data_IF_761711395186
#
_entry.id   IF_761711395186
#
_cell.length_a   1.000
_cell.length_b   1.000
_cell.length_c   1.000
_cell.angle_alpha   90.00
_cell.angle_beta   90.00
_cell.angle_gamma   90.00
#
_symmetry.space_group_name_H-M   'P 1'
#
loop_
_entity.id
_entity.type
_entity.pdbx_description
1 polymer ?
#
# COMPACT_ATOMS: atom_id res chain seq x y z
N UNK A 1 11.09 -6.69 -24.93
CA UNK A 1 11.40 -7.57 -23.67
C UNK A 1 9.82 -7.92 -23.29
N UNK A 2 9.59 -9.49 -22.91
CA UNK A 2 8.05 -9.84 -22.82
C UNK A 2 8.13 -10.09 -21.31
N UNK A 3 7.36 -9.04 -20.32
CA UNK A 3 7.09 -9.80 -19.30
C UNK A 3 6.19 -10.86 -19.00
N UNK A 4 6.78 -11.85 -18.15
CA UNK A 4 5.82 -12.92 -16.97
C UNK A 4 5.61 -12.36 -16.14
N UNK A 5 4.16 -12.77 -15.89
CA UNK A 5 3.61 -13.03 -14.57
C UNK A 5 3.50 -14.81 -14.31
N UNK A 6 3.26 -14.67 -13.22
CA UNK A 6 3.00 -16.38 -12.62
C UNK A 6 1.73 -15.90 -11.57
N UNK A 7 1.10 -16.83 -11.05
CA UNK A 7 0.10 -16.91 -9.73
C UNK A 7 0.30 -18.10 -9.25
N UNK A 8 0.31 -18.02 -7.98
CA UNK A 8 0.45 -19.59 -7.30
C UNK A 8 -0.47 -19.39 -5.81
N UNK A 9 -0.56 -20.53 -5.21
CA UNK A 9 -1.29 -20.35 -4.31
C UNK A 9 -0.26 -20.81 -3.42
N UNK A 10 -0.21 -20.23 -1.97
CA UNK A 10 0.61 -20.49 -0.79
C UNK A 10 -0.41 -21.23 0.34
N UNK A 11 -0.03 -21.50 1.30
CA UNK A 11 0.11 -22.43 2.25
C UNK A 11 0.41 -21.79 3.60
N UNK A 12 0.11 -20.47 4.44
CA UNK A 12 0.89 -20.02 5.21
C UNK A 12 0.09 -20.82 6.30
N UNK A 13 1.11 -20.77 7.46
CA UNK A 13 1.05 -20.94 8.72
C UNK A 13 -0.19 -20.23 9.63
N UNK A 14 -0.98 -20.22 10.72
CA UNK A 14 -1.96 -19.39 11.01
C UNK A 14 -1.09 -18.22 11.85
N UNK A 15 -0.29 -18.06 12.24
CA UNK A 15 0.71 -17.05 12.55
C UNK A 15 1.44 -15.61 11.00
N UNK A 16 1.63 -16.63 10.14
CA UNK A 16 2.16 -16.27 8.46
C UNK A 16 0.99 -15.79 8.29
N UNK A 17 -0.55 -16.48 8.43
CA UNK A 17 -2.21 -15.66 7.21
C UNK A 17 -1.92 -14.26 8.44
N UNK A 18 -2.24 -14.29 9.74
CA UNK A 18 -2.65 -13.16 10.86
C UNK A 18 -1.42 -11.99 10.13
N UNK A 19 -0.40 -12.29 9.93
CA UNK A 19 0.42 -11.29 9.43
C UNK A 19 0.27 -10.59 7.93
N UNK A 20 0.04 -11.89 7.15
CA UNK A 20 -0.86 -11.10 6.09
C UNK A 20 -1.79 -10.53 6.09
N UNK A 21 -3.08 -10.82 6.47
CA UNK A 21 -3.72 -10.26 6.90
C UNK A 21 -3.88 -8.56 7.89
N UNK A 22 -3.11 -8.88 8.43
CA UNK A 22 -2.75 -7.46 9.17
C UNK A 22 -2.29 -6.58 8.38
N UNK A 23 -1.16 -6.71 7.09
CA UNK A 23 -0.68 -5.99 6.43
C UNK A 23 -1.43 -5.66 5.39
N UNK A 24 -2.42 -6.94 4.83
CA UNK A 24 -2.95 -6.09 3.91
C UNK A 24 -4.15 -5.36 4.32
N UNK A 25 -5.35 -4.95 6.09
CA UNK A 25 -5.26 -4.32 6.57
C UNK A 25 -4.98 -2.93 6.46
N UNK A 26 -3.61 -2.66 6.85
CA UNK A 26 -2.79 -2.01 7.22
C UNK A 26 -2.43 -0.90 5.58
N UNK A 27 -2.37 -2.03 4.78
CA UNK A 27 -2.04 -1.25 3.45
C UNK A 27 -3.26 -0.04 2.78
N UNK A 28 -4.39 -1.24 3.17
CA UNK A 28 -5.77 -0.50 3.13
C UNK A 28 -5.99 0.66 3.33
N UNK A 29 -5.48 1.05 4.90
CA UNK A 29 -5.50 1.76 5.73
C UNK A 29 -4.68 3.35 5.13
N UNK A 30 -3.62 2.85 5.16
CA UNK A 30 -2.87 4.22 4.80
C UNK A 30 -2.90 4.26 3.58
N UNK A 31 -3.51 3.80 2.34
CA UNK A 31 -4.14 4.26 1.39
C UNK A 31 -5.09 5.25 0.85
N UNK A 32 -6.21 4.88 2.18
CA UNK A 32 -7.67 5.54 2.12
C UNK A 32 -7.13 6.60 3.04
N UNK A 33 -6.15 6.70 4.03
CA UNK A 33 -5.81 7.83 4.96
C UNK A 33 -5.09 9.10 3.93
N UNK A 34 -3.82 8.39 2.92
CA UNK A 34 -3.27 9.42 2.21
C UNK A 34 -4.42 9.66 1.05
N UNK A 35 -5.41 9.49 0.34
CA UNK A 35 -6.30 9.74 -0.67
C UNK A 35 -7.26 10.29 0.20
N UNK A 36 -7.47 10.66 1.55
CA UNK A 36 -8.40 11.87 1.97
C UNK A 36 -7.51 13.35 2.42
N UNK A 37 -6.68 12.73 2.57
CA UNK A 37 -5.50 13.91 2.76
C UNK A 37 -5.39 14.67 1.32
N UNK A 38 -4.96 13.70 0.40
CA UNK A 38 -4.51 14.54 -0.69
C UNK A 38 -6.45 15.33 -1.50
N UNK A 39 -7.29 14.67 -1.08
CA UNK A 39 -8.42 15.11 -1.46
C UNK A 39 -9.00 16.02 -0.86
N UNK A 40 -8.91 16.36 0.15
CA UNK A 40 -8.71 17.50 0.96
C UNK A 40 -8.00 18.74 0.58
N UNK A 41 -7.19 18.39 0.45
CA UNK A 41 -6.00 19.47 0.01
C UNK A 41 -6.08 20.11 -1.02
N UNK A 42 -6.86 19.27 -2.43
CA UNK A 42 -7.25 19.43 -3.10
C UNK A 42 -8.35 20.24 -3.14
N UNK A 43 -9.75 19.79 -2.74
CA UNK A 43 -10.69 20.57 -2.39
C UNK A 43 -10.91 21.99 -1.67
N UNK A 44 -9.70 22.69 -0.69
CA UNK A 44 -9.70 23.25 -0.26
C UNK A 44 -8.54 24.58 -0.58
N UNK A 45 -7.55 23.94 -0.83
CA UNK A 45 -6.52 24.73 -1.11
C UNK A 45 -5.65 24.88 -2.57
N UNK A 46 -6.61 23.92 -3.33
CA UNK A 46 -5.92 23.43 -5.03
C UNK A 46 -4.42 22.92 -4.76
N UNK A 47 -4.20 22.78 -3.54
CA UNK A 47 -3.01 22.22 -3.45
C UNK A 47 -2.34 20.44 -3.86
N UNK A 48 -1.60 20.49 -4.55
CA UNK A 48 -1.15 19.40 -4.83
C UNK A 48 -0.03 18.24 -4.01
N UNK A 49 -1.11 17.16 -3.13
CA UNK A 49 -0.58 16.50 -2.55
C UNK A 49 0.28 15.38 -3.50
N UNK A 50 1.57 15.45 -3.31
CA UNK A 50 2.32 14.19 -3.89
C UNK A 50 2.84 12.65 -2.97
N UNK A 51 3.49 11.76 -3.44
CA UNK A 51 4.12 10.80 -2.80
C UNK A 51 5.03 11.21 -1.86
N UNK A 52 6.12 12.11 -2.21
CA UNK A 52 6.86 12.71 -1.28
C UNK A 52 6.31 12.93 -0.02
N UNK A 53 4.92 13.42 -0.02
CA UNK A 53 4.36 14.28 1.35
C UNK A 53 4.05 13.26 1.87
N UNK A 54 3.02 12.19 0.96
CA UNK A 54 1.93 11.36 2.20
C UNK A 54 3.40 10.50 2.68
N UNK A 55 4.61 10.07 1.96
CA UNK A 55 5.32 8.90 2.85
C UNK A 55 6.16 9.62 3.78
N UNK A 56 6.11 10.97 3.80
CA UNK A 56 6.58 11.89 5.15
C UNK A 56 5.40 11.69 6.33
N UNK A 57 4.35 12.34 5.79
CA UNK A 57 3.20 11.97 6.54
C UNK A 57 3.23 10.51 7.42
N UNK A 58 3.28 9.09 6.67
CA UNK A 58 3.26 7.74 7.05
C UNK A 58 4.36 7.66 7.98
N UNK A 59 5.11 8.29 8.00
CA UNK A 59 6.25 7.95 9.01
C UNK A 59 5.95 9.05 10.13
N UNK A 60 5.27 9.92 9.83
CA UNK A 60 5.08 10.58 11.53
C UNK A 60 3.20 9.86 11.79
N UNK A 61 2.24 9.35 11.30
CA UNK A 61 1.04 8.25 11.40
C UNK A 61 1.89 7.29 12.36
N UNK A 62 3.06 6.93 12.07
CA UNK A 62 3.61 5.62 12.36
C UNK A 62 4.02 5.82 14.04
N UNK A 63 4.38 7.23 14.35
CA UNK A 63 5.07 7.47 15.70
C UNK A 63 3.71 7.99 16.55
N UNK A 64 2.47 8.12 15.77
CA UNK A 64 1.08 8.48 17.04
C UNK A 64 0.61 6.92 17.60
N UNK A 65 0.38 7.39 19.14
CA UNK A 65 -0.33 6.03 19.49
C UNK A 65 -1.58 5.44 18.79
N UNK A 66 -2.30 5.94 17.91
CA UNK A 66 -3.54 5.57 17.20
C UNK A 66 -2.38 4.73 16.16
N UNK A 67 -1.84 4.63 15.45
CA UNK A 67 -1.35 4.11 14.02
C UNK A 67 -0.11 3.49 14.59
N UNK A 68 0.35 3.27 15.81
CA UNK A 68 1.47 2.72 15.95
C UNK A 68 1.76 1.18 15.38
N UNK A 69 0.54 0.36 15.37
CA UNK A 69 0.65 -0.77 14.93
C UNK A 69 0.93 -0.89 13.42
N UNK A 70 0.83 0.06 12.42
CA UNK A 70 1.77 0.15 11.00
C UNK A 70 3.41 -0.41 11.23
N UNK A 71 3.93 -0.01 11.96
CA UNK A 71 5.13 -0.54 12.35
C UNK A 71 5.52 -2.35 12.37
N UNK A 72 4.24 -2.99 12.96
CA UNK A 72 4.12 -4.28 13.02
C UNK A 72 4.07 -5.05 12.06
N UNK A 73 3.87 -4.16 10.73
CA UNK A 73 4.10 -4.91 9.28
C UNK A 73 5.22 -4.40 8.62
N UNK A 74 5.55 -4.68 7.18
CA UNK A 74 6.60 -4.33 6.30
C UNK A 74 6.00 -3.14 5.86
N UNK A 75 7.62 -2.71 6.12
CA UNK A 75 6.82 -0.79 5.28
C UNK A 75 6.74 -0.56 4.16
N UNK A 76 7.27 -1.59 3.10
CA UNK A 76 7.56 -1.87 1.60
C UNK A 76 5.97 -2.02 1.17
N UNK A 77 5.20 -2.82 1.50
CA UNK A 77 3.63 -2.47 1.18
C UNK A 77 2.84 -1.57 1.17
N UNK A 78 3.53 -0.78 2.71
CA UNK A 78 2.32 0.56 3.05
C UNK A 78 3.14 1.65 2.10
N UNK A 79 4.45 1.55 1.41
CA UNK A 79 4.81 2.62 0.63
C UNK A 79 4.58 1.80 -0.95
N UNK A 80 4.19 0.97 -1.29
CA UNK A 80 4.28 0.79 -2.42
C UNK A 80 2.30 1.20 -2.82
N UNK A 81 1.86 1.36 -1.75
CA UNK A 81 0.29 1.81 -1.81
C UNK A 81 0.41 3.15 -2.03
N UNK A 82 1.49 4.02 -1.63
CA UNK A 82 1.28 5.82 -1.91
C UNK A 82 1.77 5.50 -3.44
N UNK A 83 2.77 4.63 -4.16
CA UNK A 83 3.10 4.66 -5.08
C UNK A 83 1.73 4.36 -6.34
N UNK A 84 0.80 3.37 -5.72
CA UNK A 84 0.03 3.01 -6.27
C UNK A 84 -1.00 4.21 -6.50
N UNK A 85 -0.97 4.75 -5.55
CA UNK A 85 -1.79 6.66 -5.17
C UNK A 85 -1.52 7.43 -6.25
N UNK A 86 -0.11 7.31 -6.01
CA UNK A 86 0.53 8.31 -6.78
C UNK A 86 0.04 8.58 -8.53
N UNK A 87 0.35 7.12 -8.64
CA UNK A 87 -0.08 6.35 -10.00
C UNK A 87 -1.66 6.41 -10.62
N UNK A 88 -2.16 6.71 -9.42
CA UNK A 88 -3.93 6.86 -9.81
C UNK A 88 -3.67 8.00 -10.14
N UNK A 89 -3.47 9.28 -9.59
CA UNK A 89 -3.20 10.80 -9.67
C UNK A 89 -3.04 10.91 -10.71
N UNK A 90 -1.65 10.63 -11.03
CA UNK A 90 -1.15 11.34 -12.55
C UNK A 90 -2.37 10.64 -13.56
N UNK A 91 -2.52 9.53 -13.77
CA UNK A 91 -3.82 8.89 -14.66
C UNK A 91 -4.78 9.52 -14.61
N UNK A 92 -5.11 10.16 -13.50
CA UNK A 92 -6.69 11.05 -13.42
C UNK A 92 -6.03 12.57 -14.06
N UNK A 93 -4.87 12.99 -13.44
CA UNK A 93 -4.50 14.76 -14.19
C UNK A 93 -4.01 14.21 -15.60
N UNK A 94 -3.72 13.28 -16.12
CA UNK A 94 -3.77 12.83 -17.29
C UNK A 94 -4.80 12.86 -18.18
N UNK A 95 -6.17 13.06 -18.04
CA UNK A 95 -7.64 12.26 -18.46
C UNK A 95 -7.09 10.77 -18.72
N UNK A 96 -6.25 9.88 -18.53
CA UNK A 96 -6.49 8.45 -18.74
C UNK A 96 -7.09 7.55 -17.64
N UNK A 97 -7.68 8.18 -16.65
CA UNK A 97 -8.42 7.53 -15.50
C UNK A 97 -9.04 8.59 -14.92
N UNK A 98 -10.37 7.77 -13.84
CA UNK A 98 -11.21 8.53 -13.05
C UNK A 98 -10.60 8.71 -12.09
N UNK A 99 -10.62 9.63 -11.13
CA UNK A 99 -10.87 9.81 -9.97
C UNK A 99 -10.48 8.76 -8.86
N UNK A 100 -9.54 8.98 -8.20
CA UNK A 100 -8.86 7.53 -7.53
C UNK A 100 -9.87 7.16 -6.45
N UNK A 101 -10.83 5.98 -5.87
CA UNK A 101 -11.95 6.27 -4.98
C UNK A 101 -10.99 5.29 -4.10
N UNK A 102 -11.82 5.24 -2.76
CA UNK A 102 -11.33 4.48 -1.69
C UNK A 102 -11.71 3.13 -1.88
N UNK A 103 -10.35 2.55 -1.00
CA UNK A 103 -10.60 0.94 -1.26
C UNK A 103 -11.51 0.29 -0.16
N UNK A 104 -12.35 -0.09 -0.66
CA UNK A 104 -12.94 -1.54 0.50
C UNK A 104 -12.58 -2.26 0.85
N UNK A 105 -12.69 -3.20 1.66
CA UNK A 105 -12.58 -4.57 2.37
C UNK A 105 -13.07 -5.81 1.39
N UNK A 106 -12.79 -6.48 0.99
CA UNK A 106 -12.92 -7.39 -0.12
C UNK A 106 -12.38 -8.59 -0.19
N UNK A 107 -12.61 -9.87 0.57
CA UNK A 107 -11.25 -10.82 -0.23
C UNK A 107 -10.04 -10.77 0.87
N UNK A 108 -10.03 -10.08 1.49
CA UNK A 108 -8.56 -9.76 2.63
C UNK A 108 -8.33 -8.96 2.01
N UNK A 109 -8.36 -8.66 0.67
CA UNK A 109 -7.26 -7.55 0.23
C UNK A 109 -5.98 -7.87 -0.90
N UNK A 110 -5.31 -7.04 -1.00
CA UNK A 110 -3.91 -6.76 -1.61
C UNK A 110 -2.95 -5.95 -1.23
N UNK A 111 -1.18 -6.82 -1.00
CA UNK A 111 -0.27 -6.04 -0.85
C UNK A 111 0.98 -6.51 -1.81
N UNK A 112 1.57 -5.45 -2.08
CA UNK A 112 2.63 -5.38 -3.25
C UNK A 112 3.54 -5.37 -2.44
N UNK A 113 4.79 -6.58 -2.54
CA UNK A 113 5.91 -6.77 -2.11
C UNK A 113 7.10 -6.43 -3.28
N UNK A 114 7.96 -4.86 -2.90
CA UNK A 114 9.05 -5.09 -3.75
C UNK A 114 9.79 -6.25 -3.93
N UNK A 115 10.88 -6.35 -5.36
CA UNK A 115 12.01 -7.50 -5.19
C UNK A 115 12.85 -7.39 -4.16
N UNK A 116 12.93 -6.09 -3.20
CA UNK A 116 13.88 -5.88 -2.14
C UNK A 116 12.91 -7.07 -0.72
N UNK A 117 12.08 -6.85 -0.95
CA UNK A 117 11.07 -7.40 -0.06
C UNK A 117 10.44 -8.71 -0.14
N UNK A 118 10.78 -9.70 -1.59
CA UNK A 118 10.33 -10.54 -1.79
C UNK A 118 11.72 -11.48 -2.18
N UNK A 119 11.67 -12.93 -1.59
CA UNK A 119 12.22 -13.61 -1.97
C UNK A 119 11.67 -15.14 -2.54
N UNK A 120 11.97 -15.70 -3.83
CA UNK A 120 12.05 -17.12 -3.57
C UNK A 120 13.18 -18.05 -3.66
N UNK A 121 13.22 -19.26 -3.23
CA UNK A 121 13.92 -19.93 -2.67
C UNK A 121 13.83 -21.75 -2.68
N UNK A 122 14.67 -21.89 -3.11
CA UNK A 122 14.21 -23.80 -2.78
C UNK A 122 12.86 -23.89 -2.57
N UNK A 123 11.97 -24.00 -3.52
CA UNK A 123 10.21 -23.93 -3.02
C UNK A 123 9.47 -22.96 -2.01
N UNK A 124 10.78 -22.14 -1.38
CA UNK A 124 9.97 -20.89 -0.61
C UNK A 124 9.67 -19.79 -0.44
N UNK A 125 9.01 -19.36 -0.24
CA UNK A 125 8.46 -17.74 -0.18
C UNK A 125 9.23 -16.96 1.07
N UNK A 126 9.48 -16.09 0.47
CA UNK A 126 10.01 -14.96 1.88
C UNK A 126 9.41 -13.45 1.92
N UNK A 127 9.03 -13.15 2.97
CA UNK A 127 8.82 -11.80 2.39
C UNK A 127 8.97 -10.69 3.84
N UNK A 128 9.49 -9.83 4.03
CA UNK A 128 9.83 -8.98 4.72
C UNK A 128 8.96 -8.94 5.52
N UNK A 129 9.13 -8.88 6.99
CA UNK A 129 8.62 -8.29 7.88
C UNK A 129 8.55 -6.60 8.07
#
# INVERSE_FOLDING_TARGET
MTLKAFSYRFYPTPEQENLLRRTMGCTRLVYNRALAVRTEAWYKDQARVGYAETSSMLTEWKKTEELDFLNDVSCVPLQQCLRHLQTAYTNFFDGRAKYPNFKKKRNGGSAEFTKSAFKFRDGQVYLAK
#
